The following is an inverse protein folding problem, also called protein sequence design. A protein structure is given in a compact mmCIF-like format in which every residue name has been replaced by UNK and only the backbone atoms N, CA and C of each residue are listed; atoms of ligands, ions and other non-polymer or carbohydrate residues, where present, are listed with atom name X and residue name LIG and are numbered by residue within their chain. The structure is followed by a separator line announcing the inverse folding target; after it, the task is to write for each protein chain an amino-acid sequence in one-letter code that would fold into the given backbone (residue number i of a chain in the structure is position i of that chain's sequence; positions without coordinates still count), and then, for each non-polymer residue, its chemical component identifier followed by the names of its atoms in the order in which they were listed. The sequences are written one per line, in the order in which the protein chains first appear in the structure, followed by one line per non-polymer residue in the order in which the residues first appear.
data_IF_473008667137
#
_entry.id   IF_473008667137
#
_cell.length_a   1.000
_cell.length_b   1.000
_cell.length_c   1.000
_cell.angle_alpha   90.00
_cell.angle_beta   90.00
_cell.angle_gamma   90.00
#
_symmetry.space_group_name_H-M   'P 1'
#
loop_
_entity.id
_entity.type
_entity.pdbx_description
1 polymer ?
#
# COMPACT_ATOMS: atom_id res chain seq x y z
N UNK A 1 24.33 -33.44 16.33
CA UNK A 1 23.79 -33.06 15.49
C UNK A 1 24.68 -31.77 14.64
N UNK A 2 25.14 -31.56 13.58
CA UNK A 2 25.61 -30.61 13.16
C UNK A 2 24.73 -29.20 13.11
N UNK A 3 24.49 -28.30 13.52
CA UNK A 3 23.58 -26.83 13.51
C UNK A 3 23.16 -26.54 12.22
N UNK A 4 21.97 -26.83 11.37
CA UNK A 4 22.14 -25.84 10.07
C UNK A 4 22.47 -24.68 9.96
N UNK A 5 23.24 -24.39 9.22
CA UNK A 5 23.66 -22.85 8.62
C UNK A 5 22.87 -21.91 8.88
N UNK A 6 23.13 -20.30 9.40
CA UNK A 6 22.20 -19.55 8.67
C UNK A 6 21.55 -19.25 7.92
N UNK A 7 21.90 -20.02 6.56
CA UNK A 7 22.22 -19.77 5.14
C UNK A 7 21.79 -20.88 4.60
N UNK A 8 21.54 -22.22 5.52
CA UNK A 8 20.43 -23.18 4.84
C UNK A 8 19.33 -22.84 5.40
N UNK A 9 18.75 -21.90 6.42
CA UNK A 9 17.60 -21.68 7.29
C UNK A 9 17.14 -20.59 6.16
N UNK A 10 17.76 -19.70 5.86
CA UNK A 10 17.46 -18.58 4.63
C UNK A 10 17.04 -18.76 3.18
N UNK A 11 17.47 -19.76 2.88
CA UNK A 11 17.57 -20.54 1.80
C UNK A 11 16.26 -21.71 2.07
N UNK A 12 16.18 -22.45 3.20
CA UNK A 12 14.74 -22.89 3.26
C UNK A 12 13.55 -21.84 3.53
N UNK A 13 13.95 -20.51 4.15
CA UNK A 13 12.76 -19.89 4.37
C UNK A 13 11.88 -19.03 3.07
N UNK A 14 13.12 -18.89 2.45
CA UNK A 14 12.28 -18.71 0.74
C UNK A 14 11.89 -19.95 -0.01
N UNK A 15 11.87 -21.04 0.45
CA UNK A 15 11.52 -22.51 -0.71
C UNK A 15 12.66 -22.71 -1.64
N UNK A 16 13.55 -22.59 -0.86
CA UNK A 16 14.73 -22.79 -2.19
C UNK A 16 15.99 -23.65 -1.64
N UNK A 17 15.41 -24.86 -0.88
CA UNK A 17 16.15 -25.63 -0.12
C UNK A 17 17.11 -26.50 -1.09
N UNK A 18 16.60 -26.47 -2.45
CA UNK A 18 17.59 -27.74 -3.14
C UNK A 18 19.16 -26.32 -3.30
N UNK A 19 19.26 -24.81 -3.19
CA UNK A 19 20.54 -24.95 -3.32
C UNK A 19 21.27 -25.08 -2.07
N UNK A 20 20.95 -25.17 -0.76
CA UNK A 20 21.49 -25.61 -0.04
C UNK A 20 23.21 -25.63 0.04
N UNK A 21 23.27 -27.67 -0.64
CA UNK A 21 24.28 -28.19 -0.94
C UNK A 21 25.55 -27.40 -1.72
N UNK A 22 24.89 -26.42 -3.02
CA UNK A 22 25.56 -25.50 -3.51
C UNK A 22 26.20 -24.30 -2.85
N UNK A 23 25.22 -23.93 -1.96
CA UNK A 23 25.65 -22.78 -1.26
C UNK A 23 26.71 -22.96 -0.38
N UNK A 24 26.88 -24.26 0.40
CA UNK A 24 27.52 -24.80 1.48
C UNK A 24 28.74 -25.30 0.54
N UNK A 25 28.46 -25.90 -0.57
CA UNK A 25 29.72 -26.58 -1.78
C UNK A 25 30.75 -25.08 -1.82
N UNK A 26 30.30 -24.20 -2.46
CA UNK A 26 30.28 -23.29 -2.73
C UNK A 26 31.37 -22.04 -1.45
N UNK A 27 31.44 -22.53 -0.59
CA UNK A 27 32.01 -22.00 0.43
C UNK A 27 31.27 -20.60 1.13
N UNK A 28 30.25 -20.47 0.50
CA UNK A 28 28.88 -18.86 0.43
C UNK A 28 28.39 -18.76 2.12
N UNK A 29 29.65 -18.33 2.37
CA UNK A 29 29.62 -17.31 3.91
C UNK A 29 28.01 -16.04 4.16
N UNK A 30 27.76 -15.64 5.10
CA UNK A 30 27.20 -14.05 5.12
C UNK A 30 27.71 -13.30 4.39
N UNK A 31 28.89 -12.59 4.40
CA UNK A 31 29.47 -11.62 4.30
C UNK A 31 29.57 -11.65 2.64
N UNK A 32 29.94 -13.14 1.95
CA UNK A 32 29.91 -13.29 0.43
C UNK A 32 28.77 -13.10 -0.26
N UNK A 33 27.61 -13.43 0.37
CA UNK A 33 25.98 -13.71 0.22
C UNK A 33 25.68 -12.30 -0.13
N UNK A 34 26.04 -11.41 0.22
CA UNK A 34 26.04 -9.86 0.18
C UNK A 34 26.99 -9.20 -0.67
N UNK A 35 27.65 -9.94 -1.35
CA UNK A 35 28.07 -9.69 -2.67
C UNK A 35 28.22 -10.45 -3.56
N UNK A 36 27.39 -11.49 -3.69
CA UNK A 36 26.77 -12.47 -4.96
C UNK A 36 26.04 -11.59 -6.04
N UNK A 37 26.71 -11.70 -7.26
CA UNK A 37 25.74 -11.53 -8.42
C UNK A 37 24.96 -12.28 -9.04
N UNK A 38 24.40 -11.52 -9.88
CA UNK A 38 23.09 -12.93 -10.71
C UNK A 38 24.40 -13.67 -11.79
N UNK A 39 25.08 -13.05 -11.98
CA UNK A 39 26.51 -14.13 -12.43
C UNK A 39 27.09 -15.70 -11.78
N UNK A 40 27.31 -14.40 -10.31
CA UNK A 40 27.97 -15.94 -9.33
C UNK A 40 26.88 -16.41 -9.02
N UNK A 41 25.56 -16.35 -9.29
CA UNK A 41 24.33 -17.22 -8.86
C UNK A 41 24.16 -18.21 -9.66
N UNK A 42 24.51 -18.15 -11.23
CA UNK A 42 24.41 -18.78 -12.47
C UNK A 42 25.95 -19.96 -12.12
N UNK A 43 27.01 -19.13 -12.21
CA UNK A 43 28.19 -20.15 -11.72
C UNK A 43 27.68 -21.32 -10.89
N UNK A 44 27.45 -21.18 -9.42
CA UNK A 44 26.40 -22.32 -8.18
C UNK A 44 25.81 -22.90 -8.73
N UNK A 45 25.23 -22.38 -10.19
CA UNK A 45 24.19 -23.73 -10.33
C UNK A 45 22.41 -23.33 -10.28
N UNK A 46 22.52 -21.92 -9.82
CA UNK A 46 20.89 -21.17 -10.09
C UNK A 46 21.00 -20.53 -11.10
N UNK A 47 20.51 -21.84 -12.28
CA UNK A 47 20.00 -21.90 -13.36
C UNK A 47 18.96 -21.30 -14.00
N UNK A 48 17.86 -21.44 -13.30
CA UNK A 48 16.20 -20.73 -13.07
C UNK A 48 16.63 -19.36 -12.92
N UNK A 49 15.44 -18.43 -13.76
CA UNK A 49 15.33 -17.09 -14.02
C UNK A 49 15.11 -16.43 -12.22
N UNK A 50 13.89 -17.47 -12.64
CA UNK A 50 12.79 -16.63 -11.18
C UNK A 50 13.77 -17.00 -10.08
N UNK A 51 14.21 -18.04 -9.86
CA UNK A 51 15.27 -18.27 -8.51
C UNK A 51 16.38 -17.30 -8.32
N UNK A 52 17.07 -17.03 -9.31
CA UNK A 52 17.78 -15.87 -9.33
C UNK A 52 17.64 -14.39 -8.89
N UNK A 53 16.46 -13.98 -9.60
CA UNK A 53 15.50 -12.79 -9.34
C UNK A 53 14.75 -12.87 -7.98
N UNK A 54 14.75 -13.77 -7.72
CA UNK A 54 14.19 -14.06 -6.01
C UNK A 54 15.65 -14.22 -5.33
N UNK A 55 16.59 -14.93 -5.18
CA UNK A 55 18.14 -14.61 -4.71
C UNK A 55 18.26 -13.06 -4.75
N UNK A 56 18.71 -12.53 -5.61
CA UNK A 56 18.64 -11.44 -5.90
C UNK A 56 18.14 -9.90 -4.99
N UNK A 57 16.52 -10.06 -5.21
CA UNK A 57 15.52 -9.38 -4.43
C UNK A 57 16.25 -9.37 -2.74
N UNK A 58 16.28 -10.79 -2.24
CA UNK A 58 16.41 -11.31 -1.09
C UNK A 58 17.73 -10.79 -0.28
N UNK A 59 18.76 -10.92 -1.25
CA UNK A 59 20.13 -10.10 -1.06
C UNK A 59 19.92 -8.92 -0.66
N UNK A 60 19.81 -7.96 -1.58
CA UNK A 60 19.37 -6.38 -1.31
C UNK A 60 18.40 -6.18 -0.18
N UNK A 61 17.69 -7.15 0.48
CA UNK A 61 16.78 -6.72 1.66
C UNK A 61 17.76 -6.92 2.77
N UNK A 62 18.84 -7.96 2.91
CA UNK A 62 20.01 -8.29 3.65
C UNK A 62 20.87 -7.12 4.12
N UNK A 63 21.35 -6.61 2.82
CA UNK A 63 22.14 -5.12 2.64
C UNK A 63 21.57 -4.21 4.06
N UNK A 64 20.17 -3.66 3.56
CA UNK A 64 19.56 -2.65 4.11
C UNK A 64 19.29 -2.87 5.47
N UNK A 65 19.40 -4.31 6.01
CA UNK A 65 19.39 -4.49 7.40
C UNK A 65 20.97 -4.32 8.69
N UNK A 66 21.53 -4.09 7.28
CA UNK A 66 23.00 -3.69 8.51
C UNK A 66 23.15 -2.50 8.54
N UNK A 67 22.61 -1.31 7.82
CA UNK A 67 22.67 -0.14 7.76
C UNK A 67 22.14 0.11 9.06
N UNK A 68 21.25 -0.11 9.57
CA UNK A 68 20.51 0.88 11.06
C UNK A 68 21.97 0.26 11.95
N UNK A 69 22.96 0.23 12.01
CA UNK A 69 23.89 0.54 12.85
C UNK A 69 23.85 1.81 13.63
N UNK A 70 23.48 2.47 14.56
CA UNK A 70 23.54 3.77 15.42
C UNK A 70 24.82 3.74 15.86
N UNK A 71 24.89 5.22 15.17
CA UNK A 71 26.51 6.12 15.93
C UNK A 71 25.52 7.21 16.91
N UNK A 72 25.27 7.05 17.64
CA UNK A 72 25.13 8.37 18.94
C UNK A 72 26.76 8.62 19.09
N UNK A 73 26.44 9.52 20.32
CA UNK A 73 25.41 10.32 20.40
C UNK A 73 25.98 12.01 19.96
N UNK A 74 24.87 12.86 19.56
CA UNK A 74 25.02 14.58 19.85
C UNK A 74 24.07 15.15 20.14
N UNK A 75 23.74 15.46 21.42
CA UNK A 75 22.61 16.35 22.16
C UNK A 75 21.53 17.24 20.38
N UNK A 76 21.17 16.44 19.88
CA UNK A 76 20.03 17.42 19.68
C UNK A 76 18.58 17.61 20.13
N UNK A 77 18.20 19.20 20.41
CA UNK A 77 16.93 19.80 20.68
C UNK A 77 16.06 19.40 19.90
N UNK A 78 14.72 19.27 20.47
CA UNK A 78 13.80 18.81 19.77
C UNK A 78 13.45 19.96 18.70
N UNK A 79 13.68 19.30 17.63
CA UNK A 79 13.57 20.85 16.34
C UNK A 79 11.95 20.90 16.70
N UNK A 80 11.54 21.70 17.06
CA UNK A 80 10.05 22.02 17.27
C UNK A 80 10.04 22.69 15.73
N UNK A 81 9.20 22.18 14.84
CA UNK A 81 9.15 23.08 13.94
C UNK A 81 7.96 24.34 13.85
N UNK A 82 7.35 24.46 14.86
CA UNK A 82 6.38 25.45 15.46
C UNK A 82 7.32 26.55 16.59
N UNK A 83 8.18 25.98 16.80
CA UNK A 83 8.93 27.59 17.49
C UNK A 83 10.20 27.73 16.55
N UNK A 84 10.58 27.61 15.41
CA UNK A 84 11.29 27.78 14.64
C UNK A 84 10.06 28.83 13.84
N UNK A 85 8.97 28.50 13.49
CA UNK A 85 8.02 29.31 12.46
C UNK A 85 7.86 30.81 13.57
N UNK A 86 8.20 30.60 14.70
CA UNK A 86 7.52 31.88 15.52
C UNK A 86 8.85 32.44 15.82
N UNK A 87 9.93 31.99 15.94
CA UNK A 87 11.11 32.91 15.50
C UNK A 87 11.31 33.42 14.44
N UNK A 88 10.91 32.82 12.85
CA UNK A 88 11.22 33.25 11.68
C UNK A 88 10.36 34.11 11.74
N UNK A 89 9.50 34.40 12.31
CA UNK A 89 7.85 35.50 12.27
C UNK A 89 8.94 36.88 13.25
N UNK A 90 9.13 36.55 14.50
CA UNK A 90 9.89 37.28 15.43
C UNK A 90 10.64 38.10 14.49
N UNK A 91 12.03 37.49 13.95
CA UNK A 91 12.85 38.23 13.14
C UNK A 91 12.62 38.99 11.82
N UNK A 92 11.45 38.41 11.11
CA UNK A 92 10.89 39.51 10.23
C UNK A 92 10.12 40.98 10.61
N UNK A 93 9.83 40.33 11.75
CA UNK A 93 8.75 41.67 13.06
C UNK A 93 9.75 43.07 12.94
N UNK A 94 10.97 42.09 13.62
CA UNK A 94 11.99 43.22 14.16
C UNK A 94 12.94 44.10 12.96
N UNK A 95 12.65 43.50 11.72
CA UNK A 95 13.55 43.90 10.91
C UNK A 95 13.11 44.79 9.79
N UNK A 96 11.21 45.19 10.34
CA UNK A 96 10.58 46.64 9.94
C UNK A 96 10.99 47.62 10.81
N UNK A 97 12.13 48.56 10.72
CA UNK A 97 12.09 49.56 11.81
C UNK A 97 10.67 50.91 11.26
N UNK A 98 10.58 51.09 12.22
CA UNK A 98 10.60 52.47 12.20
C UNK A 98 11.43 53.06 13.38
N UNK A 99 12.51 54.64 13.09
CA UNK A 99 12.34 55.73 13.86
C UNK A 99 11.54 56.36 12.94
N UNK A 100 11.20 57.85 13.83
CA UNK A 100 10.19 58.89 13.75
C UNK A 100 8.99 59.09 14.70
N UNK A 101 8.72 60.07 15.13
CA UNK A 101 8.59 60.50 16.49
C UNK A 101 7.01 60.13 16.88
N UNK A 102 7.19 60.55 18.34
CA UNK A 102 6.03 60.35 18.87
C UNK A 102 5.00 61.63 18.93
N UNK A 103 4.16 61.43 18.48
CA UNK A 103 2.98 62.72 18.46
C UNK A 103 1.64 62.08 18.79
N UNK A 104 1.18 62.68 20.25
CA UNK A 104 0.18 63.19 20.73
C UNK A 104 -1.38 62.17 20.75
N UNK A 105 -2.00 61.92 21.60
CA UNK A 105 -3.48 61.30 21.60
C UNK A 105 -4.22 62.22 20.97
N UNK A 106 -5.36 62.31 20.72
CA UNK A 106 -6.55 63.43 20.41
C UNK A 106 -7.20 62.54 19.20
N UNK A 107 -8.24 61.63 19.52
CA UNK A 107 -9.79 61.89 18.79
C UNK A 107 -10.17 60.74 17.66
N UNK A 108 -10.43 60.16 18.01
CA UNK A 108 -11.88 59.06 17.13
C UNK A 108 -11.88 59.79 15.84
N UNK A 109 -12.52 59.04 14.40
CA UNK A 109 -13.57 58.93 14.36
C UNK A 109 -13.78 57.14 13.10
N UNK A 110 -14.55 56.97 12.79
CA UNK A 110 -14.60 55.45 11.91
C UNK A 110 -14.21 55.36 10.62
N UNK A 111 -13.77 54.25 9.85
CA UNK A 111 -14.23 54.02 8.59
C UNK A 111 -13.64 52.33 8.33
N UNK A 112 -14.38 51.74 7.77
CA UNK A 112 -14.05 50.70 6.84
C UNK A 112 -13.22 49.24 7.22
N UNK A 113 -13.99 48.29 7.87
CA UNK A 113 -13.11 47.24 7.25
C UNK A 113 -13.13 46.85 6.52
N UNK A 114 -11.94 46.40 5.72
CA UNK A 114 -11.82 45.55 4.52
C UNK A 114 -11.44 44.08 4.82
N UNK A 115 -12.32 43.36 3.88
CA UNK A 115 -12.40 41.49 3.96
C UNK A 115 -10.58 41.41 3.78
N UNK A 116 -10.74 40.06 4.65
CA UNK A 116 -9.89 39.26 4.01
C UNK A 116 -10.16 38.06 4.09
N UNK A 117 -11.20 37.84 3.24
CA UNK A 117 -11.80 36.56 2.70
C UNK A 117 -11.27 36.02 1.23
N UNK A 118 -10.10 35.90 1.50
CA UNK A 118 -9.38 35.73 0.31
C UNK A 118 -8.23 34.77 0.02
N UNK A 119 -7.65 34.51 1.44
CA UNK A 119 -6.16 33.49 1.26
C UNK A 119 -6.41 32.29 1.90
N UNK A 120 -7.39 31.79 2.77
CA UNK A 120 -8.06 30.28 3.32
C UNK A 120 -8.25 29.74 2.17
N UNK A 121 -8.85 30.06 0.95
CA UNK A 121 -9.73 29.20 -0.10
C UNK A 121 -8.88 28.24 -0.91
N UNK A 122 -7.32 28.64 -1.45
CA UNK A 122 -6.65 28.03 -1.91
C UNK A 122 -5.93 26.66 -1.27
N UNK A 123 -6.21 26.38 -0.05
CA UNK A 123 -6.27 24.73 0.55
C UNK A 123 -7.53 23.96 0.37
N UNK A 124 -8.37 23.99 0.02
CA UNK A 124 -9.45 23.28 0.54
C UNK A 124 -10.36 22.96 -0.76
N UNK A 125 -9.05 22.74 -2.12
CA UNK A 125 -9.58 21.93 -3.20
C UNK A 125 -8.49 20.66 -3.07
N UNK A 126 -8.18 20.17 -2.45
CA UNK A 126 -7.56 18.55 -1.70
C UNK A 126 -9.24 18.15 -2.01
N UNK A 127 -9.98 17.48 -3.46
CA UNK A 127 -10.73 16.84 -3.37
C UNK A 127 -10.61 15.48 -2.79
N UNK A 128 -11.09 15.17 -1.52
CA UNK A 128 -10.61 14.49 -0.73
C UNK A 128 -11.98 13.46 -0.36
N UNK A 129 -12.70 13.21 -1.62
CA UNK A 129 -13.92 11.80 -1.75
C UNK A 129 -13.27 10.86 -1.37
N UNK A 130 -14.17 9.93 -0.60
CA UNK A 130 -14.11 8.44 -0.23
C UNK A 130 -14.54 7.53 -1.14
N UNK A 131 -13.76 6.32 -1.27
CA UNK A 131 -13.38 5.52 -2.37
C UNK A 131 -15.76 5.47 -2.48
N UNK A 132 -15.86 4.88 -1.46
CA UNK A 132 -17.06 4.80 -2.02
C UNK A 132 -18.27 6.39 -2.64
N UNK A 133 -17.64 7.24 -2.15
CA UNK A 133 -18.48 8.52 -3.15
C UNK A 133 -17.68 8.53 -4.69
N UNK A 134 -16.72 8.10 -4.58
CA UNK A 134 -15.99 8.21 -6.35
C UNK A 134 -16.48 6.55 -6.75
N UNK A 135 -17.11 5.56 -5.78
CA UNK A 135 -17.59 4.21 -6.55
C UNK A 135 -19.42 4.48 -7.07
N UNK A 136 -20.09 5.43 -6.01
CA UNK A 136 -21.16 6.06 -6.64
C UNK A 136 -21.30 7.02 -7.66
N UNK A 137 -20.19 7.87 -7.97
CA UNK A 137 -20.07 8.74 -9.30
C UNK A 137 -19.57 7.18 -10.29
N UNK A 138 -18.75 6.63 -10.29
CA UNK A 138 -18.63 5.83 -11.43
C UNK A 138 -19.42 5.38 -11.67
N UNK A 139 -20.79 4.85 -10.66
CA UNK A 139 -21.81 3.97 -11.79
C UNK A 139 -22.81 4.98 -11.84
N UNK A 140 -22.84 5.87 -11.82
CA UNK A 140 -24.13 7.28 -12.56
C UNK A 140 -23.96 7.14 -14.61
N UNK A 141 -24.89 7.17 -14.55
CA UNK A 141 -25.09 6.52 -16.02
C UNK A 141 -24.63 8.20 -16.64
N UNK A 142 -23.53 7.18 -17.65
CA UNK A 142 -23.30 8.21 -18.97
C UNK A 142 -23.87 8.82 -20.03
N UNK A 143 -23.75 10.10 -20.39
CA UNK A 143 -24.39 11.12 -21.24
C UNK A 143 -23.96 9.73 -22.66
N UNK A 144 -25.42 9.98 -23.48
CA UNK A 144 -25.46 8.90 -24.58
C UNK A 144 -24.21 8.99 -24.94
N UNK A 145 -23.23 10.16 -25.37
CA UNK A 145 -22.12 10.00 -26.41
C UNK A 145 -21.00 9.14 -25.64
N UNK A 146 -21.03 9.16 -24.51
CA UNK A 146 -19.60 7.73 -24.22
C UNK A 146 -20.55 6.19 -23.54
N UNK A 147 -21.94 6.19 -23.72
CA UNK A 147 -22.27 5.00 -23.57
C UNK A 147 -22.00 3.81 -23.98
N UNK A 148 -21.09 3.72 -24.99
CA UNK A 148 -20.33 2.29 -25.38
C UNK A 148 -18.93 1.89 -24.14
N UNK A 149 -18.59 3.10 -23.47
CA UNK A 149 -17.42 3.09 -22.57
C UNK A 149 -18.19 2.44 -20.96
N UNK A 150 -19.81 2.35 -20.57
CA UNK A 150 -20.15 2.64 -19.90
C UNK A 150 -20.06 0.59 -19.62
N UNK A 151 -19.72 0.01 -20.62
CA UNK A 151 -20.05 -1.33 -21.36
C UNK A 151 -18.91 -2.58 -19.71
N UNK A 152 -19.59 -2.89 -19.05
CA UNK A 152 -19.26 -3.17 -17.52
C UNK A 152 -18.65 -2.80 -16.58
N UNK A 153 -19.05 -1.64 -16.36
CA UNK A 153 -18.87 -0.49 -15.23
C UNK A 153 -19.99 -1.45 -14.06
N UNK A 154 -21.21 -1.86 -14.38
CA UNK A 154 -22.03 -2.14 -13.38
C UNK A 154 -21.31 -3.28 -12.45
N UNK A 155 -20.48 -4.54 -13.69
CA UNK A 155 -19.76 -5.41 -12.91
C UNK A 155 -18.78 -5.26 -12.22
N UNK A 156 -18.18 -4.38 -12.21
CA UNK A 156 -17.16 -3.71 -11.29
C UNK A 156 -17.57 -3.15 -9.66
N UNK A 157 -19.00 -2.72 -9.84
CA UNK A 157 -19.63 -3.00 -8.33
C UNK A 157 -19.04 -3.36 -7.14
N UNK A 158 -19.68 -4.79 -7.36
CA UNK A 158 -19.09 -5.85 -5.98
C UNK A 158 -17.90 -5.81 -5.78
N UNK A 159 -16.65 -6.00 -6.49
CA UNK A 159 -15.03 -5.88 -6.55
C UNK A 159 -14.82 -4.58 -5.62
N UNK A 160 -15.26 -3.52 -6.00
CA UNK A 160 -15.35 -1.98 -5.66
C UNK A 160 -15.61 -2.09 -4.40
N UNK A 161 -16.91 -2.47 -3.93
CA UNK A 161 -17.57 -2.16 -2.71
C UNK A 161 -16.89 -3.31 -1.43
N UNK A 162 -16.40 -4.46 -2.29
CA UNK A 162 -15.56 -5.07 -1.55
C UNK A 162 -13.91 -4.50 -0.97
N UNK A 163 -13.63 -3.87 -1.95
CA UNK A 163 -12.40 -3.36 -1.45
C UNK A 163 -12.40 -1.71 -0.27
N UNK A 164 -13.92 -1.28 -0.53
CA UNK A 164 -14.54 -0.17 0.29
C UNK A 164 -14.51 -1.18 1.57
N UNK A 165 -15.14 -2.19 1.62
CA UNK A 165 -15.26 -2.70 3.08
C UNK A 165 -14.45 -3.26 3.73
N UNK A 166 -13.30 -3.77 2.99
CA UNK A 166 -11.99 -4.35 3.44
C UNK A 166 -11.29 -3.31 3.73
N UNK A 167 -10.91 -1.76 2.93
CA UNK A 167 -9.86 -0.79 3.69
C UNK A 167 -10.29 0.06 4.56
N UNK A 168 -11.74 -0.05 5.01
CA UNK A 168 -12.33 0.49 5.71
C UNK A 168 -12.82 2.16 4.99
N UNK A 169 -13.39 2.13 3.93
CA UNK A 169 -13.35 3.48 3.10
C UNK A 169 -13.29 4.40 3.15
N UNK A 170 -11.77 4.49 2.52
CA UNK A 170 -11.02 5.12 2.50
C UNK A 170 -10.56 6.87 1.86
N UNK A 171 -10.51 7.38 2.35
CA UNK A 171 -10.25 8.48 1.21
C UNK A 171 -9.86 8.30 -0.08
N UNK A 172 -9.37 8.73 -1.12
CA UNK A 172 -8.72 7.99 -2.43
C UNK A 172 -7.39 8.60 -2.15
N UNK A 173 -7.07 9.60 -1.27
CA UNK A 173 -5.83 10.22 -1.57
C UNK A 173 -4.92 9.34 -0.60
N UNK A 174 -5.92 9.07 0.66
CA UNK A 174 -5.24 7.86 1.65
C UNK A 174 -4.75 6.68 1.01
N UNK A 175 -4.83 5.92 -0.74
CA UNK A 175 -4.71 4.83 -0.49
C UNK A 175 -3.12 4.72 -1.02
N UNK A 176 -2.35 4.20 -0.13
CA UNK A 176 -1.06 3.43 -0.76
C UNK A 176 -1.05 2.30 -1.52
N UNK A 177 0.03 1.85 -2.02
CA UNK A 177 0.82 0.57 -2.40
C UNK A 177 0.23 -0.46 -1.51
N UNK A 178 0.84 -0.01 -0.48
CA UNK A 178 0.13 -1.40 0.39
C UNK A 178 -0.86 -1.69 0.67
N UNK A 179 -1.91 -0.71 0.65
CA UNK A 179 -3.51 -1.07 0.61
C UNK A 179 -3.95 -1.98 -0.78
N UNK A 180 -3.36 -1.48 -1.76
CA UNK A 180 -3.97 -2.22 -2.51
C UNK A 180 -3.04 -3.42 -2.87
N UNK A 181 -2.04 -3.74 -2.15
CA UNK A 181 -1.55 -5.57 -2.07
C UNK A 181 -2.34 -5.97 -0.96
N UNK A 182 -2.85 -5.35 -0.30
CA UNK A 182 -3.92 -5.97 0.76
C UNK A 182 -5.28 -6.45 0.64
N UNK A 183 -5.82 -5.39 -0.72
CA UNK A 183 -6.15 -6.18 -1.25
C UNK A 183 -6.21 -6.99 -2.35
N UNK A 184 -5.56 -7.52 -3.24
CA UNK A 184 -4.77 -8.01 -3.70
C UNK A 184 -5.19 -9.42 -2.87
N UNK A 185 -4.08 -9.55 -2.24
CA UNK A 185 -4.05 -10.43 -1.27
C UNK A 185 -5.21 -11.25 -0.78
N UNK A 186 -6.41 -10.39 -0.42
CA UNK A 186 -7.65 -10.84 -0.03
C UNK A 186 -8.23 -11.73 -1.29
N UNK A 187 -8.20 -11.03 -2.86
CA UNK A 187 -8.76 -11.60 -4.11
C UNK A 187 -9.05 -13.16 -3.35
N UNK A 188 -8.00 -13.78 -3.67
CA UNK A 188 -8.32 -15.11 -4.20
C UNK A 188 -8.61 -16.09 -3.05
N UNK A 189 -9.18 -15.32 -1.49
CA UNK A 189 -9.55 -15.97 -0.05
C UNK A 189 -10.76 -15.72 -0.59
N UNK A 190 -11.83 -15.32 -1.59
CA UNK A 190 -13.01 -15.12 -1.40
C UNK A 190 -13.65 -16.13 -2.78
N UNK A 191 -14.20 -16.91 -1.24
CA UNK A 191 -15.08 -18.00 -2.00
C UNK A 191 -16.68 -17.96 -2.76
N UNK A 192 -16.47 -19.20 -3.74
CA UNK A 192 -17.48 -18.86 -4.12
C UNK A 192 -18.96 -18.96 -3.55
N UNK A 193 -20.28 -18.71 -3.79
CA UNK A 193 -21.52 -19.03 -2.81
C UNK A 193 -21.92 -20.10 -2.49
N UNK A 194 -21.06 -21.43 -3.16
CA UNK A 194 -21.21 -22.70 -3.25
C UNK A 194 -21.02 -22.47 -2.07
N UNK A 195 -22.44 -23.72 -0.71
CA UNK A 195 -22.02 -24.12 0.50
C UNK A 195 -21.95 -22.79 1.32
N UNK A 196 -22.36 -21.81 0.85
CA UNK A 196 -22.56 -20.46 1.79
C UNK A 196 -24.06 -20.52 2.38
N UNK A 197 -24.33 -20.14 3.86
CA UNK A 197 -25.49 -19.71 4.05
C UNK A 197 -25.65 -18.67 3.32
N UNK A 198 -26.90 -18.04 2.68
CA UNK A 198 -27.75 -17.03 2.49
C UNK A 198 -27.68 -15.63 2.99
N UNK A 199 -27.45 -15.71 4.04
CA UNK A 199 -27.14 -14.45 4.78
C UNK A 199 -25.34 -13.86 4.89
N UNK A 200 -24.75 -14.45 4.46
CA UNK A 200 -23.26 -14.34 4.32
C UNK A 200 -22.90 -14.50 3.00
N UNK A 201 -23.74 -14.64 1.97
CA UNK A 201 -23.58 -14.74 0.22
C UNK A 201 -24.01 -13.78 -0.44
N UNK A 202 -24.35 -12.25 0.15
CA UNK A 202 -24.84 -11.24 -0.75
C UNK A 202 -23.81 -10.39 -1.17
N UNK A 203 -22.84 -10.07 -0.45
CA UNK A 203 -21.46 -9.63 -0.91
C UNK A 203 -20.56 -10.20 -0.84
N UNK A 204 -19.41 -9.96 -1.52
CA UNK A 204 -17.98 -10.57 -1.82
C UNK A 204 -17.53 -10.50 -0.34
N UNK A 205 -17.39 -9.19 0.35
CA UNK A 205 -17.23 -9.16 1.61
C UNK A 205 -17.49 -10.26 2.92
N UNK A 206 -19.01 -10.36 2.94
CA UNK A 206 -19.63 -11.37 3.57
C UNK A 206 -19.05 -12.31 3.47
N UNK A 207 -18.95 -13.18 1.84
CA UNK A 207 -18.46 -14.74 2.08
C UNK A 207 -16.86 -15.18 2.31
N UNK A 208 -16.15 -13.56 2.01
CA UNK A 208 -14.87 -13.01 2.76
C UNK A 208 -14.26 -13.51 4.31
N UNK A 209 -15.68 -12.99 5.02
CA UNK A 209 -15.61 -12.71 6.38
C UNK A 209 -15.93 -14.27 6.86
N UNK A 210 -16.85 -14.85 6.13
CA UNK A 210 -17.52 -16.60 6.42
C UNK A 210 -16.76 -17.24 6.46
N UNK A 211 -15.47 -17.21 5.06
CA UNK A 211 -14.75 -18.32 5.02
C UNK A 211 -13.39 -17.96 6.28
N UNK A 212 -13.34 -16.67 7.16
CA UNK A 212 -12.46 -16.52 8.16
C UNK A 212 -12.98 -17.38 9.78
N UNK A 213 -14.33 -17.87 9.59
CA UNK A 213 -14.84 -18.06 10.34
C UNK A 213 -15.09 -19.54 10.40
N UNK A 214 -15.47 -19.95 9.08
CA UNK A 214 -15.61 -21.35 8.61
C UNK A 214 -14.64 -22.38 8.10
N UNK A 215 -14.29 -23.77 8.17
CA UNK A 215 -13.59 -24.63 7.88
C UNK A 215 -13.12 -24.56 6.01
N UNK A 216 -12.22 -23.85 5.77
CA UNK A 216 -11.90 -23.66 4.11
C UNK A 216 -11.81 -24.48 3.49
N UNK A 217 -11.73 -25.81 3.92
CA UNK A 217 -12.26 -27.69 2.95
C UNK A 217 -13.44 -27.22 2.79
N UNK A 218 -14.07 -27.05 3.14
CA UNK A 218 -15.50 -27.13 2.84
C UNK A 218 -16.23 -25.93 1.55
N UNK A 219 -15.70 -25.14 1.16
CA UNK A 219 -15.61 -23.42 0.58
C UNK A 219 -14.71 -24.02 -0.92
N UNK A 220 -15.80 -23.75 -2.05
CA UNK A 220 -14.87 -23.84 -2.92
C UNK A 220 -14.54 -22.18 -3.56
N UNK A 221 -13.20 -22.24 -3.25
CA UNK A 221 -12.84 -21.10 -4.02
C UNK A 221 -12.86 -20.36 -4.74
N UNK A 222 -12.97 -19.10 -5.86
CA UNK A 222 -13.07 -18.51 -7.00
C UNK A 222 -11.78 -19.12 -7.69
N UNK A 223 -12.22 -19.05 -8.66
CA UNK A 223 -11.05 -19.13 -10.22
C UNK A 223 -9.75 -17.99 -10.46
N UNK A 224 -8.35 -18.70 -10.95
CA UNK A 224 -7.96 -17.32 -11.47
C UNK A 224 -8.88 -16.78 -12.30
N UNK A 225 -8.88 -17.25 -13.10
CA UNK A 225 -9.76 -16.52 -14.33
C UNK A 225 -10.62 -15.49 -13.82
N UNK A 226 -11.43 -16.25 -12.55
CA UNK A 226 -12.66 -14.83 -12.27
C UNK A 226 -11.71 -13.70 -11.70
N UNK A 227 -10.53 -13.90 -10.79
CA UNK A 227 -9.86 -13.44 -10.08
C UNK A 227 -9.43 -12.11 -11.24
N UNK A 228 -8.99 -12.53 -12.56
CA UNK A 228 -8.12 -11.49 -13.44
C UNK A 228 -9.15 -11.29 -14.15
N UNK A 229 -10.28 -11.84 -14.61
CA UNK A 229 -11.48 -11.40 -15.67
C UNK A 229 -12.33 -10.35 -15.22
N UNK A 230 -12.85 -10.85 -13.66
CA UNK A 230 -13.89 -10.06 -13.28
C UNK A 230 -13.20 -9.42 -12.01
N UNK A 231 -12.46 -9.76 -11.25
CA UNK A 231 -12.01 -8.37 -9.91
C UNK A 231 -11.10 -7.68 -10.37
N UNK A 232 -10.20 -8.39 -11.11
CA UNK A 232 -8.84 -6.96 -11.59
C UNK A 232 -9.38 -6.11 -12.88
N UNK A 233 -10.21 -6.38 -13.63
CA UNK A 233 -10.53 -5.68 -14.70
C UNK A 233 -11.60 -4.73 -14.37
N UNK A 234 -12.44 -5.25 -13.31
CA UNK A 234 -13.28 -4.04 -12.57
C UNK A 234 -12.63 -3.28 -11.53
N UNK A 235 -11.60 -3.27 -11.28
CA UNK A 235 -10.55 -2.51 -10.30
C UNK A 235 -9.96 -1.73 -11.20
N UNK A 236 -9.18 -2.05 -11.83
CA UNK A 236 -8.47 -1.56 -13.24
C UNK A 236 -9.59 -0.65 -13.99
N UNK A 237 -11.01 -0.76 -14.31
CA UNK A 237 -11.82 -0.24 -14.68
C UNK A 237 -12.13 1.22 -13.95
N UNK A 238 -12.34 1.42 -12.78
CA UNK A 238 -12.56 2.01 -11.11
C UNK A 238 -11.45 2.85 -10.98
N UNK A 239 -10.64 2.66 -10.73
CA UNK A 239 -8.89 2.82 -11.00
C UNK A 239 -8.66 4.19 -12.42
N UNK A 240 -8.66 3.68 -13.05
CA UNK A 240 -8.75 4.10 -14.17
C UNK A 240 -9.35 5.72 -14.30
N UNK A 241 -10.81 5.34 -13.74
CA UNK A 241 -12.06 6.28 -13.57
C UNK A 241 -11.09 7.26 -12.98
N UNK A 242 -10.59 6.85 -11.33
CA UNK A 242 -10.80 7.70 -10.23
C UNK A 242 -9.64 8.52 -10.81
N UNK A 243 -8.65 7.86 -11.71
CA UNK A 243 -7.16 8.82 -12.08
C UNK A 243 -7.79 9.97 -13.23
N UNK A 244 -8.62 9.51 -13.99
CA UNK A 244 -9.20 10.26 -14.98
C UNK A 244 -10.01 11.33 -14.26
N UNK A 245 -10.53 11.34 -13.35
CA UNK A 245 -11.40 12.30 -12.65
C UNK A 245 -10.46 13.21 -11.68
N UNK A 246 -8.90 12.88 -11.21
CA UNK A 246 -8.47 13.60 -10.38
C UNK A 246 -8.71 13.09 -8.61
N UNK A 247 -9.64 11.86 -8.46
CA UNK A 247 -10.10 11.52 -7.52
C UNK A 247 -8.70 10.83 -6.93
N UNK A 248 -8.07 9.98 -7.59
CA UNK A 248 -6.79 9.32 -7.20
C UNK A 248 -5.53 10.21 -8.00
N UNK A 249 -4.84 10.35 -7.32
CA UNK A 249 -2.98 10.49 -7.95
C UNK A 249 -2.36 10.20 -7.66
N UNK A 250 -2.50 8.59 -6.50
CA UNK A 250 -1.23 7.49 -6.66
C UNK A 250 -1.35 6.93 -8.90
N UNK A 251 0.03 6.22 -8.42
CA UNK A 251 0.11 5.37 -9.42
C UNK A 251 -0.90 4.61 -9.91
N UNK A 252 -1.06 3.98 -10.75
CA UNK A 252 -1.65 2.86 -10.93
C UNK A 252 -1.07 1.64 -10.37
N UNK A 253 -2.15 1.04 -9.66
CA UNK A 253 -1.31 -0.62 -8.97
C UNK A 253 -1.48 -1.59 -9.63
N UNK A 254 -0.29 -2.78 -9.42
CA UNK A 254 -0.35 -3.93 -10.03
C UNK A 254 -0.82 -4.73 -9.06
N UNK A 255 -1.48 -5.44 -10.13
CA UNK A 255 -2.13 -6.98 -9.21
C UNK A 255 -1.36 -8.11 -9.58
N UNK A 256 -0.68 -8.34 -8.96
CA UNK A 256 -0.01 -9.87 -9.06
C UNK A 256 -0.93 -11.35 -8.42
N UNK A 257 -1.50 -12.19 -9.43
CA UNK A 257 -2.11 -13.34 -8.87
C UNK A 257 -1.31 -14.13 -8.11
N UNK A 258 -1.62 -14.05 -6.70
CA UNK A 258 -0.98 -14.98 -5.80
C UNK A 258 -2.22 -16.12 -5.97
N UNK A 259 -1.49 -17.23 -5.90
CA UNK A 259 -1.95 -18.62 -6.05
C UNK A 259 -2.27 -18.87 -5.19
N UNK A 260 -3.78 -19.48 -4.91
CA UNK A 260 -4.52 -19.79 -3.59
C UNK A 260 -3.60 -20.48 -2.79
N UNK A 261 -2.96 -21.34 -3.06
CA UNK A 261 -2.05 -22.57 -2.66
C UNK A 261 -0.85 -22.24 -1.96
N UNK A 262 -0.12 -21.34 -2.70
CA UNK A 262 0.66 -20.17 -2.19
C UNK A 262 0.82 -19.68 -1.21
N UNK A 263 -0.64 -18.83 -0.62
CA UNK A 263 -1.00 -18.21 0.01
C UNK A 263 -1.17 -18.67 1.45
N UNK A 264 -1.90 -20.30 1.16
CA UNK A 264 -1.88 -20.63 2.21
C UNK A 264 -0.48 -21.18 3.29
N UNK A 265 0.51 -21.81 2.66
CA UNK A 265 1.80 -21.98 2.74
C UNK A 265 2.00 -20.54 3.39
N UNK A 266 2.44 -19.16 3.09
CA UNK A 266 2.92 -17.83 3.73
C UNK A 266 2.33 -17.82 5.01
N UNK A 267 0.36 -17.74 4.85
CA UNK A 267 -0.72 -17.37 5.85
C UNK A 267 0.26 -18.41 7.22
N UNK A 268 0.25 -19.52 7.34
CA UNK A 268 0.39 -20.83 8.07
C UNK A 268 1.28 -20.73 8.62
N UNK A 269 2.82 -20.01 8.13
CA UNK A 269 3.83 -20.18 8.66
C UNK A 269 3.68 -18.98 9.78
N UNK A 270 3.37 -17.89 9.12
CA UNK A 270 2.71 -16.69 10.11
C UNK A 270 1.83 -16.69 11.15
N UNK A 271 1.09 -17.51 11.26
CA UNK A 271 0.01 -17.68 12.24
C UNK A 271 0.56 -19.06 13.34
N UNK A 272 1.52 -19.58 12.87
CA UNK A 272 2.73 -20.44 13.86
C UNK A 272 3.62 -19.47 14.77
N UNK A 273 4.01 -18.53 14.37
CA UNK A 273 4.96 -17.63 14.96
C UNK A 273 4.96 -16.83 16.00
N UNK A 274 3.02 -16.26 16.07
CA UNK A 274 2.46 -15.70 16.65
C UNK A 274 2.28 -16.61 18.04
N UNK A 275 2.50 -17.98 18.29
CA UNK A 275 1.91 -18.43 19.36
C UNK A 275 3.19 -19.61 20.41
N UNK A 276 4.65 -18.59 20.55
CA UNK A 276 5.59 -18.86 20.97
C UNK A 276 5.73 -17.49 22.29
#
# INVERSE_FOLDING_TARGET
MKGKSFIDKWLTAMGLTEYCAAFAANHIDLDILRELTAEDLESIGVSSVGHRRKLMSAISALAISSEQSWTGPAIAQPFDPIALIDRLVRDAVAQRLPGFPVLHVGSIWPIVEPEVSALTEKVAERNCCRMSDVLAEFLKPLDRKRKHTAKGRGEAAPVVQFAVELLGNPRMDEITEARWNLLDEALPDIPNRDNIPRNFSQTLFQRYKYAETANWSKLKRVTTTTIKSRYWAGLYKFIDFAIAGKHYRGPRPKFVCIDPETWRRCRAMLSTTMSC
#
